data_IF_785143708805
#
_entry.id   IF_785143708805
#
_cell.length_a   1.000
_cell.length_b   1.000
_cell.length_c   1.000
_cell.angle_alpha   90.00
_cell.angle_beta   90.00
_cell.angle_gamma   90.00
#
_symmetry.space_group_name_H-M   'P 1'
#
loop_
_entity.id
_entity.type
_entity.pdbx_description
1 polymer ?
#
# COMPACT_ATOMS: atom_id res chain seq x y z
N UNK A 1 -3.19 26.88 24.37
CA UNK A 1 -2.83 25.83 25.49
C UNK A 1 -2.60 24.94 25.14
N UNK A 2 -1.38 24.24 25.81
CA UNK A 2 -0.65 23.06 24.92
C UNK A 2 -1.39 22.03 25.44
N UNK A 3 -1.91 21.42 24.60
CA UNK A 3 -2.62 20.19 24.91
C UNK A 3 -2.05 18.84 24.49
N UNK A 4 -2.17 18.05 25.85
CA UNK A 4 -1.67 17.20 26.17
C UNK A 4 -3.29 15.76 25.48
N UNK A 5 -2.93 14.96 24.87
CA UNK A 5 -4.12 14.12 24.52
C UNK A 5 -3.41 13.03 24.57
N UNK A 6 -4.19 11.91 25.99
CA UNK A 6 -3.53 10.44 25.89
C UNK A 6 -4.02 9.97 24.43
N UNK A 7 -3.07 9.26 23.81
CA UNK A 7 -3.53 8.64 22.32
C UNK A 7 -4.19 7.08 22.81
N UNK A 8 -5.09 6.79 21.95
CA UNK A 8 -5.55 5.18 22.06
C UNK A 8 -4.72 3.89 22.19
N UNK A 9 -4.83 3.18 22.42
CA UNK A 9 -3.78 1.68 22.37
C UNK A 9 -4.76 0.67 22.51
N UNK A 10 -4.07 -0.34 21.92
CA UNK A 10 -4.58 -1.17 21.82
C UNK A 10 -4.58 -2.25 22.63
N UNK A 11 -5.30 -3.07 23.14
CA UNK A 11 -5.79 -4.21 24.33
C UNK A 11 -5.27 -5.39 24.25
N UNK A 12 -4.97 -6.29 24.44
CA UNK A 12 -4.79 -7.50 23.87
C UNK A 12 -5.11 -8.45 25.47
N UNK A 13 -5.72 -9.26 25.48
CA UNK A 13 -5.83 -9.99 26.75
C UNK A 13 -5.12 -11.15 26.77
N UNK A 14 -5.03 -11.86 25.78
CA UNK A 14 -3.98 -13.47 25.94
C UNK A 14 -2.77 -13.29 25.10
N UNK A 15 -2.17 -11.77 24.93
CA UNK A 15 -1.20 -11.75 24.20
C UNK A 15 -0.25 -10.55 23.78
N UNK A 16 0.80 -10.73 23.44
CA UNK A 16 2.07 -9.48 23.41
C UNK A 16 1.78 -8.67 22.14
N UNK A 17 0.81 -9.43 20.83
CA UNK A 17 1.00 -9.01 19.45
C UNK A 17 0.23 -7.70 19.52
N UNK A 18 -0.27 -7.55 17.83
CA UNK A 18 -0.62 -6.47 17.32
C UNK A 18 -2.38 -7.92 17.71
N UNK A 19 -3.39 -6.62 17.82
CA UNK A 19 -4.65 -8.02 17.52
C UNK A 19 -5.26 -7.61 15.82
N UNK A 20 -5.41 -6.55 15.73
CA UNK A 20 -6.32 -6.18 14.54
C UNK A 20 -4.76 -5.00 13.02
N UNK A 21 -5.52 -5.49 12.01
CA UNK A 21 -4.79 -4.77 10.94
C UNK A 21 -5.36 -3.25 10.97
N UNK A 22 -4.58 -2.33 10.90
CA UNK A 22 -5.39 -1.08 11.20
C UNK A 22 -6.26 -0.54 10.64
N UNK A 23 -6.78 0.47 11.08
CA UNK A 23 -8.66 0.53 9.60
C UNK A 23 -7.95 1.32 7.99
N UNK A 24 -6.91 2.17 8.35
CA UNK A 24 -5.97 2.64 7.06
C UNK A 24 -6.31 1.39 5.80
N UNK A 25 -5.76 0.55 6.37
CA UNK A 25 -5.65 -0.68 5.32
C UNK A 25 -6.37 -1.60 5.32
N UNK A 26 -7.40 -1.62 5.94
CA UNK A 26 -8.51 -2.87 5.89
C UNK A 26 -8.60 -3.17 4.74
N UNK A 27 -9.22 -2.55 4.24
CA UNK A 27 -10.04 -2.06 2.68
C UNK A 27 -9.21 -2.16 1.09
N UNK A 28 -7.77 -2.21 1.45
CA UNK A 28 -6.64 -2.18 0.39
C UNK A 28 -6.22 -3.19 0.41
N UNK A 29 -6.00 -4.00 -0.42
CA UNK A 29 -5.07 -5.10 -0.48
C UNK A 29 -4.00 -5.23 -0.36
N UNK A 30 -3.23 -5.56 -0.13
CA UNK A 30 -1.55 -5.51 0.25
C UNK A 30 -0.77 -5.92 -1.14
N UNK A 31 0.02 -4.92 -0.94
CA UNK A 31 0.94 -5.16 -2.16
C UNK A 31 2.18 -4.60 -1.84
N UNK A 32 3.23 -5.19 -1.91
CA UNK A 32 4.87 -5.04 -0.89
C UNK A 32 5.58 -4.04 -2.14
N UNK A 33 5.57 -2.29 -1.58
CA UNK A 33 6.74 -1.80 -2.56
C UNK A 33 7.68 -1.19 -2.03
N UNK A 34 8.82 -0.29 -2.84
CA UNK A 34 9.71 0.23 -2.24
C UNK A 34 9.60 1.94 -2.81
N UNK A 35 9.25 2.58 -2.02
CA UNK A 35 9.26 4.06 -2.23
C UNK A 35 10.44 4.59 -2.75
N UNK A 36 11.77 3.78 -3.14
CA UNK A 36 12.96 4.24 -3.90
C UNK A 36 13.05 3.53 -5.49
N UNK A 37 12.05 3.07 -5.83
CA UNK A 37 11.83 1.99 -6.79
C UNK A 37 11.43 2.78 -7.87
N UNK A 38 12.25 3.04 -8.84
CA UNK A 38 12.19 3.83 -10.17
C UNK A 38 11.15 3.55 -11.10
N UNK A 39 10.33 4.44 -11.32
CA UNK A 39 9.01 4.63 -11.95
C UNK A 39 9.35 4.72 -13.23
N UNK A 40 9.60 3.82 -14.20
CA UNK A 40 10.68 3.90 -15.56
C UNK A 40 9.47 3.30 -16.57
N UNK A 41 8.50 2.69 -16.27
CA UNK A 41 7.06 2.14 -17.90
C UNK A 41 6.16 3.17 -17.80
N UNK A 42 5.79 3.39 -19.12
CA UNK A 42 4.47 4.28 -19.52
C UNK A 42 3.58 3.50 -20.18
N UNK A 43 2.52 3.58 -19.97
CA UNK A 43 1.58 2.99 -20.70
C UNK A 43 1.35 3.80 -21.90
N UNK A 44 1.16 3.13 -22.54
CA UNK A 44 0.65 3.58 -23.95
C UNK A 44 -0.14 3.05 -24.80
N UNK A 45 -1.62 3.99 -24.86
CA UNK A 45 -2.88 2.87 -24.76
C UNK A 45 -2.96 3.68 -26.47
N UNK A 46 -2.19 4.23 -27.61
CA UNK A 46 -2.68 4.78 -28.80
C UNK A 46 -1.55 3.64 -29.40
N UNK A 47 -0.75 2.38 -28.62
CA UNK A 47 0.05 1.81 -29.55
C UNK A 47 -0.96 0.51 -29.95
N UNK A 48 -1.44 0.61 -30.95
CA UNK A 48 -1.40 -1.09 -31.50
C UNK A 48 -0.08 -2.11 -30.79
N UNK A 49 -0.48 -2.93 -30.32
CA UNK A 49 0.40 -4.16 -29.56
C UNK A 49 1.43 -4.39 -30.94
N UNK A 50 2.45 -3.90 -31.30
CA UNK A 50 2.83 -4.69 -32.34
C UNK A 50 2.10 -5.32 -33.53
N UNK A 51 1.65 -4.76 -34.57
CA UNK A 51 2.04 -5.64 -35.83
C UNK A 51 3.53 -5.71 -36.05
N UNK A 52 3.74 -6.89 -35.40
CA UNK A 52 4.78 -7.29 -36.08
C UNK A 52 4.79 -7.99 -37.04
N UNK A 53 4.59 -7.66 -38.26
CA UNK A 53 5.05 -8.80 -38.95
C UNK A 53 6.02 -9.26 -39.49
N UNK A 54 6.05 -10.54 -38.92
CA UNK A 54 7.24 -11.57 -39.71
C UNK A 54 7.46 -11.37 -41.14
N UNK A 55 7.92 -10.17 -41.71
CA UNK A 55 8.96 -10.41 -42.76
C UNK A 55 10.42 -11.71 -42.58
#
# INVERSE_FOLDING_TARGET
MPGFKLPEVEHNEFGWGPTSVPEQYKDVPFMPYSKSERLGRIADFGQQSGNRGYQ
#
